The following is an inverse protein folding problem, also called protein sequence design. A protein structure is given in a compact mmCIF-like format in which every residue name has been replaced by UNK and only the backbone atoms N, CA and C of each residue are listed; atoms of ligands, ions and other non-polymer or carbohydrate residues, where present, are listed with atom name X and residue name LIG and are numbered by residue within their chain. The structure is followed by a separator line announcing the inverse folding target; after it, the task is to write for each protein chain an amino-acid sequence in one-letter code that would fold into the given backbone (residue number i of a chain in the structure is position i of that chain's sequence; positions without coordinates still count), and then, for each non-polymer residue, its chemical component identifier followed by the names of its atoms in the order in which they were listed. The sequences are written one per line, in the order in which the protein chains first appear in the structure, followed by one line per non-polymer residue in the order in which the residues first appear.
data_IF_603725264231
#
_entry.id   IF_603725264231
#
_cell.length_a   1.000
_cell.length_b   1.000
_cell.length_c   1.000
_cell.angle_alpha   90.00
_cell.angle_beta   90.00
_cell.angle_gamma   90.00
#
_symmetry.space_group_name_H-M   'P 1'
#
loop_
_entity.id
_entity.type
_entity.pdbx_description
1 polymer ?
#
# COMPACT_ATOMS: atom_id res chain seq x y z
N UNK A 1 -20.54 -42.23 -63.31
CA UNK A 1 -21.42 -41.48 -62.76
C UNK A 1 -19.53 -41.55 -61.05
N UNK A 2 -19.19 -40.07 -61.23
CA UNK A 2 -18.66 -40.05 -59.70
C UNK A 2 -19.17 -39.69 -58.24
N UNK A 3 -19.24 -39.95 -57.49
CA UNK A 3 -19.64 -39.75 -56.28
C UNK A 3 -18.55 -38.88 -55.49
N UNK A 4 -19.52 -37.66 -55.15
CA UNK A 4 -18.84 -36.10 -54.79
C UNK A 4 -18.66 -36.41 -53.46
N UNK A 5 -17.27 -36.53 -52.61
CA UNK A 5 -17.03 -36.94 -50.97
C UNK A 5 -16.92 -34.95 -50.88
N UNK A 6 -17.48 -34.62 -50.14
CA UNK A 6 -17.61 -33.71 -49.43
C UNK A 6 -17.15 -33.85 -47.85
N UNK A 7 -15.29 -33.24 -47.70
CA UNK A 7 -14.97 -33.17 -46.34
C UNK A 7 -15.65 -32.00 -45.42
N UNK A 8 -16.16 -32.40 -44.63
CA UNK A 8 -15.59 -31.17 -43.45
C UNK A 8 -14.79 -30.96 -42.65
N UNK A 9 -14.64 -30.09 -42.85
CA UNK A 9 -13.36 -29.58 -41.93
C UNK A 9 -13.87 -28.93 -40.41
N UNK A 10 -13.98 -29.16 -39.45
CA UNK A 10 -14.22 -28.80 -38.15
C UNK A 10 -13.21 -28.08 -37.86
N UNK A 11 -13.42 -26.65 -37.66
CA UNK A 11 -12.44 -25.48 -37.12
C UNK A 11 -12.71 -25.81 -35.32
N UNK A 12 -11.57 -26.12 -35.01
CA UNK A 12 -11.53 -25.79 -33.53
C UNK A 12 -11.26 -24.65 -33.25
N UNK A 13 -11.86 -23.86 -32.32
CA UNK A 13 -11.78 -22.39 -32.60
C UNK A 13 -11.72 -22.65 -30.39
N UNK A 14 -10.06 -22.57 -30.73
CA UNK A 14 -9.47 -21.87 -29.32
C UNK A 14 -10.14 -20.98 -28.65
N UNK A 15 -10.73 -20.80 -27.83
CA UNK A 15 -10.64 -19.54 -27.17
C UNK A 15 -9.67 -19.64 -25.93
N UNK A 16 -8.86 -18.65 -26.73
CA UNK A 16 -7.97 -18.21 -25.42
C UNK A 16 -8.45 -17.36 -24.02
N UNK A 17 -8.78 -18.26 -23.07
CA UNK A 17 -9.64 -16.79 -21.72
C UNK A 17 -8.18 -16.41 -21.44
N UNK A 18 -8.28 -15.29 -21.52
CA UNK A 18 -7.57 -14.31 -20.93
C UNK A 18 -8.06 -14.05 -19.31
N UNK A 19 -6.89 -14.80 -18.38
CA UNK A 19 -7.71 -14.37 -17.03
C UNK A 19 -7.04 -13.41 -16.94
N UNK A 20 -7.65 -12.10 -16.85
CA UNK A 20 -7.37 -10.43 -15.98
C UNK A 20 -7.24 -11.02 -14.61
N UNK A 21 -6.36 -11.03 -13.62
CA UNK A 21 -6.47 -11.29 -12.45
C UNK A 21 -7.05 -9.89 -11.88
N UNK A 22 -8.12 -10.05 -11.62
CA UNK A 22 -8.75 -8.55 -11.13
C UNK A 22 -7.64 -8.57 -9.71
N UNK A 23 -7.18 -7.82 -9.28
CA UNK A 23 -7.23 -7.73 -7.65
C UNK A 23 -8.44 -7.25 -6.51
N UNK A 24 -8.67 -7.81 -5.82
CA UNK A 24 -9.57 -7.91 -5.14
C UNK A 24 -9.28 -6.88 -4.60
N UNK A 25 -10.79 -5.96 -4.92
CA UNK A 25 -10.68 -4.57 -4.21
C UNK A 25 -11.02 -4.56 -3.00
N UNK A 26 -10.24 -4.27 -2.15
CA UNK A 26 -10.24 -4.12 -0.51
C UNK A 26 -11.87 -3.34 -0.46
N UNK A 27 -12.57 -3.62 0.72
CA UNK A 27 -13.54 -2.36 1.24
C UNK A 27 -13.30 -1.07 0.79
N UNK A 28 -13.64 -0.51 0.01
CA UNK A 28 -13.71 0.79 -0.02
C UNK A 28 -13.64 1.95 1.04
N UNK A 29 -14.36 1.05 2.14
CA UNK A 29 -14.37 2.10 3.55
C UNK A 29 -12.80 1.61 3.79
N UNK A 30 -12.09 1.06 3.97
CA UNK A 30 -10.91 1.00 4.17
C UNK A 30 -9.79 1.58 3.83
N UNK A 31 -9.60 1.48 2.92
CA UNK A 31 -9.02 2.42 1.43
C UNK A 31 -9.07 3.53 1.80
N UNK A 32 -10.30 4.67 2.25
CA UNK A 32 -10.90 5.63 2.37
C UNK A 32 -10.34 6.01 3.93
N UNK A 33 -10.11 4.90 4.54
CA UNK A 33 -10.15 5.32 5.48
C UNK A 33 -8.85 5.90 6.46
N UNK A 34 -7.77 5.06 5.55
CA UNK A 34 -6.36 5.02 5.11
C UNK A 34 -6.12 6.43 4.46
N UNK A 35 -6.37 6.49 3.35
CA UNK A 35 -6.31 7.83 3.05
C UNK A 35 -6.10 8.87 3.55
N UNK A 36 -7.71 9.19 4.43
CA UNK A 36 -7.87 10.12 5.36
C UNK A 36 -6.69 10.07 6.51
N UNK A 37 -6.77 9.21 7.23
CA UNK A 37 -5.17 8.95 8.35
C UNK A 37 -4.05 9.94 7.65
N UNK A 38 -3.53 9.86 6.39
CA UNK A 38 -2.18 10.27 5.56
C UNK A 38 -2.75 11.77 5.55
N UNK A 39 -4.23 12.44 5.78
CA UNK A 39 -4.52 13.76 5.52
C UNK A 39 -3.78 14.63 6.31
N UNK A 40 -3.07 15.96 5.65
CA UNK A 40 -2.06 17.26 6.92
C UNK A 40 -3.84 17.85 7.87
N UNK A 41 -3.46 17.94 8.67
CA UNK A 41 -4.60 18.75 9.12
C UNK A 41 -4.32 20.61 8.94
N UNK A 42 -5.25 21.14 8.48
CA UNK A 42 -5.43 22.28 7.49
C UNK A 42 -4.97 23.08 8.35
N UNK A 43 -4.23 23.96 8.13
CA UNK A 43 -2.81 25.13 8.12
C UNK A 43 -2.18 24.75 9.37
N UNK A 44 -1.56 23.26 9.69
CA UNK A 44 -0.64 22.83 10.23
C UNK A 44 0.55 21.80 9.71
N UNK A 45 1.46 21.41 10.46
CA UNK A 45 2.03 20.21 10.35
C UNK A 45 1.66 18.94 10.54
N UNK A 46 0.43 18.73 11.08
CA UNK A 46 0.15 17.85 12.33
C UNK A 46 -0.70 17.15 11.32
N UNK A 47 -0.69 15.79 11.07
CA UNK A 47 -1.78 14.58 10.55
C UNK A 47 -2.54 14.93 11.44
N UNK A 48 -3.87 14.31 10.65
CA UNK A 48 -4.90 13.86 11.38
C UNK A 48 -5.49 13.25 12.10
N UNK A 49 -5.02 12.81 12.55
CA UNK A 49 -4.23 11.68 13.56
C UNK A 49 -5.18 10.36 13.97
N UNK A 50 -6.30 10.02 12.96
CA UNK A 50 -6.78 9.06 12.36
C UNK A 50 -6.10 7.21 12.58
N UNK A 51 -5.17 7.62 11.97
CA UNK A 51 -3.80 6.17 11.87
C UNK A 51 -4.66 4.99 12.67
N UNK A 52 -4.68 4.88 13.87
CA UNK A 52 -5.06 3.96 14.87
C UNK A 52 -6.25 3.12 14.50
N UNK A 53 -7.46 4.41 13.96
CA UNK A 53 -8.83 3.99 14.04
C UNK A 53 -8.26 3.42 12.36
N UNK A 54 -8.28 3.86 11.48
CA UNK A 54 -7.23 3.09 9.72
C UNK A 54 -7.00 1.38 10.34
N UNK A 55 -6.02 1.69 11.05
CA UNK A 55 -5.24 0.41 11.50
C UNK A 55 -6.32 -0.72 11.84
N UNK A 56 -6.50 -0.44 12.91
CA UNK A 56 -8.04 -1.36 13.90
C UNK A 56 -8.80 -2.06 12.76
N UNK A 57 -9.33 -0.94 11.89
CA UNK A 57 -10.11 -1.42 10.35
C UNK A 57 -9.27 -2.37 9.95
N UNK A 58 -8.53 -2.14 9.32
CA UNK A 58 -8.01 -3.38 8.53
C UNK A 58 -7.67 -4.69 9.90
N UNK A 59 -7.25 -4.62 10.97
CA UNK A 59 -7.06 -5.52 12.12
C UNK A 59 -8.59 -6.48 11.82
N UNK A 60 -9.68 -5.89 11.79
CA UNK A 60 -11.25 -6.31 12.28
C UNK A 60 -11.23 -7.19 11.13
N UNK A 61 -11.15 -6.68 9.96
CA UNK A 61 -11.40 -6.92 8.92
C UNK A 61 -10.50 -8.25 8.38
N UNK A 62 -9.49 -8.12 9.15
CA UNK A 62 -8.66 -9.64 9.25
C UNK A 62 -7.21 -9.13 7.81
N UNK A 63 -7.24 -8.49 7.57
CA UNK A 63 -6.52 -7.82 6.20
C UNK A 63 -4.89 -7.94 7.40
N UNK A 64 -4.82 -7.37 8.09
CA UNK A 64 -3.43 -7.09 8.99
C UNK A 64 -3.69 -7.83 10.24
N UNK A 65 -2.03 -8.37 10.79
CA UNK A 65 -2.22 -9.25 12.17
C UNK A 65 -3.10 -8.21 13.53
N UNK A 66 -3.74 -8.55 14.48
CA UNK A 66 -4.00 -7.88 15.83
C UNK A 66 -2.73 -7.20 16.31
N UNK A 67 -1.57 -7.83 16.01
CA UNK A 67 -0.27 -7.02 16.58
C UNK A 67 0.68 -6.83 15.33
N UNK A 68 1.75 -5.98 15.69
CA UNK A 68 2.95 -5.45 14.66
C UNK A 68 3.38 -6.59 13.99
N UNK A 69 3.97 -6.68 13.03
CA UNK A 69 4.68 -8.28 12.54
C UNK A 69 6.24 -7.78 13.12
N UNK A 70 6.30 -6.51 13.18
CA UNK A 70 7.70 -6.09 13.45
C UNK A 70 7.63 -4.63 14.42
N UNK A 71 8.37 -4.17 15.42
CA UNK A 71 7.85 -2.83 16.18
C UNK A 71 9.74 -2.64 16.12
N UNK A 72 9.47 -1.04 15.37
CA UNK A 72 10.81 -0.73 15.23
C UNK A 72 11.46 1.10 15.38
N UNK A 73 12.17 1.47 16.05
CA UNK A 73 12.38 2.84 16.05
C UNK A 73 11.23 3.26 16.51
N UNK A 74 9.51 3.40 17.50
CA UNK A 74 8.39 4.05 17.47
C UNK A 74 7.70 3.51 16.65
N UNK A 75 7.96 3.02 15.46
CA UNK A 75 6.86 2.23 14.32
C UNK A 75 6.44 1.03 14.96
N UNK A 76 5.65 0.69 14.34
CA UNK A 76 4.72 -0.71 14.13
C UNK A 76 4.43 -0.88 12.71
N UNK A 77 4.77 -1.93 12.08
CA UNK A 77 4.98 -2.35 10.94
C UNK A 77 4.03 -3.84 10.61
N UNK A 78 2.75 -3.85 10.18
CA UNK A 78 2.12 -4.14 9.35
C UNK A 78 2.04 -4.73 8.04
N UNK A 79 2.66 -6.69 7.87
CA UNK A 79 2.14 -6.50 6.56
C UNK A 79 1.01 -7.03 6.32
N UNK A 80 0.55 -7.41 5.15
CA UNK A 80 -0.92 -7.48 4.62
C UNK A 80 -0.78 -8.86 4.51
N UNK A 81 -1.99 -9.34 5.10
CA UNK A 81 -2.32 -11.04 4.41
C UNK A 81 -3.53 -11.01 3.72
N UNK A 82 -3.65 -10.32 2.92
CA UNK A 82 -5.05 -10.11 2.03
C UNK A 82 -4.41 -9.24 0.78
N UNK A 83 -4.94 -9.80 -0.34
CA UNK A 83 -4.51 -8.31 -1.18
C UNK A 83 -5.91 -7.43 -0.93
N UNK A 84 -5.11 -5.78 -0.69
CA UNK A 84 -6.09 -4.80 -0.63
C UNK A 84 -5.23 -3.65 -1.66
N UNK A 85 -5.97 -2.85 -2.19
CA UNK A 85 -5.46 -1.60 -2.74
C UNK A 85 -5.25 -0.70 -1.85
N UNK A 86 -4.74 0.82 -2.62
CA UNK A 86 -4.25 2.32 -2.16
C UNK A 86 -4.45 2.35 -3.19
N UNK A 87 -4.92 3.46 -3.40
CA UNK A 87 -4.84 5.01 -4.81
C UNK A 87 -4.36 3.77 -6.45
N UNK A 88 -5.32 2.49 -6.69
CA UNK A 88 -5.00 1.66 -7.49
C UNK A 88 -3.68 1.19 -7.36
N UNK A 89 -3.26 0.58 -6.73
CA UNK A 89 -1.43 0.39 -6.35
C UNK A 89 -2.14 -1.21 -5.44
N UNK A 90 -1.29 -2.24 -5.65
CA UNK A 90 -1.45 -2.97 -4.21
C UNK A 90 -0.93 -2.66 -2.85
N UNK A 91 -1.49 -2.65 -1.80
CA UNK A 91 -1.14 -1.94 -0.68
C UNK A 91 -0.07 -3.84 0.33
N UNK A 92 0.84 -3.00 0.53
CA UNK A 92 1.72 -4.61 0.78
C UNK A 92 1.88 -4.50 2.65
N UNK A 93 2.16 -3.49 2.60
CA UNK A 93 2.95 -3.01 4.17
C UNK A 93 1.85 -1.62 4.54
N UNK A 94 1.50 -1.38 5.97
CA UNK A 94 1.82 -0.37 6.60
C UNK A 94 1.80 -0.53 7.84
N UNK A 95 2.56 1.36 7.95
CA UNK A 95 3.27 1.71 9.01
C UNK A 95 2.83 2.93 9.66
N UNK A 96 2.98 2.81 11.33
CA UNK A 96 2.83 4.20 12.40
C UNK A 96 3.76 3.87 13.28
N UNK A 97 3.91 5.14 12.93
CA UNK A 97 4.59 5.61 14.31
C UNK A 97 3.74 6.96 14.85
N UNK A 98 3.55 6.48 16.58
CA UNK A 98 2.95 6.81 17.35
C UNK A 98 4.16 6.70 18.57
N UNK A 99 3.32 7.95 20.08
CA UNK A 99 3.43 7.90 21.06
C UNK A 99 2.21 7.35 22.28
N UNK A 100 2.66 6.25 22.96
CA UNK A 100 1.65 5.80 24.01
C UNK A 100 2.30 6.43 24.85
N UNK A 101 3.06 6.87 25.56
CA UNK A 101 3.77 7.40 26.68
C UNK A 101 5.10 8.55 26.29
N UNK A 102 5.22 9.93 26.76
CA UNK A 102 6.42 10.84 26.90
C UNK A 102 7.33 10.35 27.22
N UNK A 103 8.33 9.97 26.45
CA UNK A 103 9.52 9.42 26.50
C UNK A 103 10.27 10.06 26.04
N UNK A 104 10.71 11.85 26.06
CA UNK A 104 11.51 12.53 25.28
C UNK A 104 11.22 12.49 23.95
N UNK A 105 11.87 13.37 22.94
CA UNK A 105 12.18 13.83 21.64
C UNK A 105 11.84 12.35 21.14
N UNK A 106 11.50 12.77 19.20
CA UNK A 106 12.40 12.00 18.30
C UNK A 106 10.58 10.76 17.95
N UNK A 107 9.94 11.02 18.16
CA UNK A 107 8.77 10.71 17.49
C UNK A 107 7.83 11.44 16.91
N UNK A 108 7.51 11.12 15.64
CA UNK A 108 7.07 11.99 14.88
C UNK A 108 5.52 11.04 14.32
N UNK A 109 4.39 11.38 14.88
CA UNK A 109 3.47 11.28 14.56
C UNK A 109 2.72 10.67 13.36
N UNK A 110 2.47 9.73 12.84
CA UNK A 110 1.92 9.79 11.67
C UNK A 110 1.91 8.14 10.73
N UNK A 111 1.32 8.14 9.57
CA UNK A 111 1.20 6.68 8.90
C UNK A 111 1.86 6.52 7.71
N UNK A 112 2.34 5.59 7.12
CA UNK A 112 3.09 4.98 5.68
C UNK A 112 2.38 4.19 4.96
N UNK A 113 3.21 3.76 3.73
CA UNK A 113 2.12 2.76 2.76
C UNK A 113 2.92 2.62 2.23
N UNK A 114 3.60 1.07 1.47
CA UNK A 114 4.45 0.47 0.92
C UNK A 114 3.50 -0.07 -0.11
N UNK A 115 3.59 0.16 -1.04
CA UNK A 115 2.55 -0.83 -2.17
C UNK A 115 3.66 -1.07 -3.35
N UNK A 116 2.98 -2.30 -4.19
CA UNK A 116 3.73 -3.02 -4.95
C UNK A 116 2.79 -1.89 -6.35
N UNK A 117 3.76 -1.33 -7.07
CA UNK A 117 3.31 -0.27 -7.92
C UNK A 117 2.17 -1.16 -9.19
N UNK A 118 1.29 -0.93 -9.76
CA UNK A 118 0.23 -0.94 -10.33
C UNK A 118 0.27 0.37 -11.63
N UNK A 119 1.02 0.31 -13.18
CA UNK A 119 0.41 1.04 -14.09
C UNK A 119 1.04 2.57 -13.05
N UNK A 120 0.35 3.74 -13.49
CA UNK A 120 1.34 4.93 -13.31
C UNK A 120 1.13 5.77 -11.60
N UNK A 121 2.35 6.18 -11.12
CA UNK A 121 2.27 6.47 -9.75
C UNK A 121 2.18 8.08 -9.83
N UNK A 122 1.50 8.38 -11.08
CA UNK A 122 0.91 10.38 -10.88
C UNK A 122 -0.24 10.38 -9.53
N UNK A 123 -0.86 9.83 -9.29
CA UNK A 123 -1.90 10.09 -7.97
C UNK A 123 -1.34 10.34 -6.77
N UNK A 124 -0.55 9.17 -6.72
CA UNK A 124 0.57 8.54 -5.51
C UNK A 124 1.41 10.37 -5.79
N UNK A 125 2.20 10.73 -6.24
CA UNK A 125 3.06 11.87 -6.27
C UNK A 125 2.07 13.14 -6.35
N UNK A 126 0.95 13.01 -6.76
CA UNK A 126 0.35 14.34 -6.39
C UNK A 126 -0.43 14.52 -4.92
N UNK A 127 -0.65 13.55 -4.42
CA UNK A 127 -1.21 12.93 -3.22
C UNK A 127 -0.49 13.77 -2.24
N UNK A 128 1.23 12.83 -2.66
CA UNK A 128 2.91 13.20 -1.61
C UNK A 128 2.48 14.55 -1.86
N UNK A 129 2.83 15.52 -2.78
CA UNK A 129 2.60 17.00 -2.83
C UNK A 129 1.66 17.77 -1.75
N UNK A 130 0.12 17.21 -2.65
CA UNK A 130 -0.71 17.96 -1.88
C UNK A 130 -0.58 18.10 0.18
N UNK A 131 -0.36 16.53 0.21
CA UNK A 131 -0.26 16.60 2.23
C UNK A 131 0.85 16.43 2.52
N UNK A 132 1.88 16.80 1.85
CA UNK A 132 3.39 16.94 2.33
C UNK A 132 4.43 15.85 2.79
N UNK A 133 3.81 14.43 1.99
CA UNK A 133 4.27 13.27 2.45
C UNK A 133 5.63 12.95 1.64
N UNK A 134 6.60 12.09 2.00
CA UNK A 134 7.74 11.82 1.36
C UNK A 134 7.11 10.46 0.72
N UNK A 135 7.27 10.32 -0.69
CA UNK A 135 7.27 9.59 -1.59
C UNK A 135 8.63 9.19 -1.89
N UNK A 136 8.99 7.72 -2.41
CA UNK A 136 9.90 7.38 -2.33
C UNK A 136 9.95 6.05 -3.74
N UNK A 137 9.95 6.42 -4.65
CA UNK A 137 9.81 5.62 -5.92
C UNK A 137 10.88 5.55 -6.90
N UNK A 138 11.70 4.41 -7.58
CA UNK A 138 11.41 3.09 -6.33
C UNK A 138 11.84 2.74 -5.31
N UNK A 139 11.77 1.63 -4.49
CA UNK A 139 12.24 1.51 -3.41
C UNK A 139 12.52 -0.18 -3.88
N UNK A 140 13.74 0.06 -3.07
CA UNK A 140 14.19 -1.71 -2.39
C UNK A 140 13.39 -2.14 -1.37
N UNK A 141 12.19 -3.22 -1.84
CA UNK A 141 11.64 -3.79 -0.33
C UNK A 141 12.22 -4.81 0.20
N UNK A 142 13.02 -5.45 -0.38
CA UNK A 142 13.65 -6.33 0.32
C UNK A 142 14.58 -5.74 1.68
N UNK A 143 15.48 -4.69 0.93
CA UNK A 143 16.28 -4.02 1.60
C UNK A 143 15.64 -2.90 2.86
N UNK A 144 14.52 -2.45 2.23
CA UNK A 144 13.80 -1.70 3.35
C UNK A 144 13.44 -2.50 4.76
N UNK A 145 12.85 -3.83 4.04
CA UNK A 145 12.25 -5.00 5.33
C UNK A 145 13.21 -5.54 6.35
N UNK A 146 14.91 -5.49 5.66
CA UNK A 146 15.90 -5.77 6.43
C UNK A 146 16.12 -4.86 7.76
N UNK A 147 16.01 -3.42 7.04
CA UNK A 147 16.32 -2.41 7.71
C UNK A 147 15.92 -2.45 9.22
N UNK A 148 14.49 -3.04 9.11
CA UNK A 148 13.35 -2.85 10.40
C UNK A 148 13.20 -4.50 10.62
N UNK A 149 13.95 -5.37 10.28
CA UNK A 149 14.18 -7.01 10.67
C UNK A 149 12.70 -7.82 10.29
N UNK A 150 12.64 -7.25 9.61
CA UNK A 150 11.36 -8.02 8.85
C UNK A 150 12.14 -9.31 7.88
N UNK A 151 12.19 -10.49 8.35
CA UNK A 151 12.17 -11.31 7.49
C UNK A 151 11.42 -12.23 6.43
N UNK A 152 10.91 -11.42 5.44
CA UNK A 152 10.11 -12.25 4.51
C UNK A 152 10.94 -11.80 2.99
N UNK A 153 9.83 -12.68 2.38
CA UNK A 153 10.36 -12.21 0.77
C UNK A 153 9.37 -12.20 -0.02
N UNK A 154 9.35 -10.64 -0.42
CA UNK A 154 8.36 -9.66 -1.12
C UNK A 154 8.68 -10.17 -3.13
N UNK A 155 7.49 -10.63 -3.54
CA UNK A 155 7.55 -11.10 -5.27
C UNK A 155 8.39 -9.75 -5.65
N UNK A 156 8.96 -10.44 -7.07
CA UNK A 156 9.94 -9.48 -7.84
C UNK A 156 8.38 -8.33 -8.16
N UNK A 157 9.10 -7.25 -8.45
CA UNK A 157 8.25 -5.98 -8.69
C UNK A 157 8.32 -4.97 -8.75
N UNK A 158 7.96 -3.66 -9.11
CA UNK A 158 8.32 -2.36 -8.97
C UNK A 158 7.69 -1.73 -7.69
N UNK A 159 8.45 -1.17 -6.49
CA UNK A 159 7.58 -0.79 -4.92
C UNK A 159 8.13 0.75 -4.99
N UNK A 160 6.68 1.13 -4.50
CA UNK A 160 6.86 2.10 -3.65
C UNK A 160 6.29 2.55 -2.54
N UNK A 161 7.41 3.65 -1.38
CA UNK A 161 7.07 3.67 -0.24
C UNK A 161 6.35 5.53 -0.13
N UNK A 162 5.03 5.72 0.48
CA UNK A 162 4.26 6.72 1.06
C UNK A 162 4.65 6.63 2.66
N UNK A 163 5.46 8.17 2.58
CA UNK A 163 5.63 8.54 4.21
C UNK A 163 4.76 9.58 4.00
N UNK A 164 4.02 9.82 5.28
CA UNK A 164 3.09 10.66 5.94
C UNK A 164 3.16 11.03 7.49
N UNK A 165 3.86 11.62 8.14
CA UNK A 165 4.95 11.55 9.34
C UNK A 165 4.66 12.93 9.74
N UNK A 166 4.36 13.88 10.75
CA UNK A 166 4.74 15.10 11.26
C UNK A 166 5.59 15.72 10.12
N UNK A 167 7.00 15.13 10.62
CA UNK A 167 8.26 15.06 10.11
C UNK A 167 8.39 15.39 8.90
N UNK A 168 7.24 14.90 8.07
CA UNK A 168 7.44 14.64 6.47
C UNK A 168 7.03 16.24 6.04
N UNK A 169 5.88 16.55 6.78
CA UNK A 169 5.46 18.14 6.43
C UNK A 169 5.82 19.43 7.58
N UNK A 170 7.26 19.18 7.87
CA UNK A 170 8.07 19.81 8.20
C UNK A 170 8.93 20.33 7.55
N UNK A 171 9.78 19.66 6.57
CA UNK A 171 10.53 19.18 5.77
C UNK A 171 10.44 20.83 4.60
N UNK A 172 11.20 21.62 4.21
CA UNK A 172 10.74 22.54 3.08
C UNK A 172 11.19 22.03 1.78
N UNK A 173 10.16 22.04 1.15
CA UNK A 173 10.12 22.08 -0.24
C UNK A 173 11.37 22.35 -0.76
N UNK A 174 12.61 21.43 -1.31
CA UNK A 174 13.44 21.95 -1.98
C UNK A 174 13.13 23.24 -3.28
#
# INVERSE_FOLDING_TARGET
MPACRTRRLIGSLLLAACSSSALAAADPGLENGLIQALHLKKGTTQRVGTSGKAIQAYMREGYIGKHPDQRFDYTDYYLLKKPASFMGHELVLIEEEYITQYIGCCVSPGAGVTLKVQGSTQKLQAFARAQRCTLRDPVDIGHALNEVAIKTRMPKGHYASLSCRERDAEREEP
#
